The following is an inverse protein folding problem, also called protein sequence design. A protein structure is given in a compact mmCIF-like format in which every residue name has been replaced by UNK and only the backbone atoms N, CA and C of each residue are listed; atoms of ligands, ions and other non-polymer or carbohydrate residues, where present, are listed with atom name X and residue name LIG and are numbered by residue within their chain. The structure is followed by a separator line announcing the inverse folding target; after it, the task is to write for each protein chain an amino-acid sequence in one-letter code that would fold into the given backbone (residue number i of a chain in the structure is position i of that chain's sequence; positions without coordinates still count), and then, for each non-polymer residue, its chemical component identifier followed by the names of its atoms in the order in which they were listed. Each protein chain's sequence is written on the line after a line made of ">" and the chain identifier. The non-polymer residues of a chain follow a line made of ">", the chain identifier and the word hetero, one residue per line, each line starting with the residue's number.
data_IF_344171939878
#
_entry.id   IF_344171939878
#
_cell.length_a   1.000
_cell.length_b   1.000
_cell.length_c   1.000
_cell.angle_alpha   90.00
_cell.angle_beta   90.00
_cell.angle_gamma   90.00
#
_symmetry.space_group_name_H-M   'P 1'
#
loop_
_entity.id
_entity.type
_entity.pdbx_description
1 polymer ?
#
# COMPACT_ATOMS: atom_id res chain seq x y z
N UNK A 1 -3.19 3.92 -13.58
CA UNK A 1 -2.74 4.90 -12.55
C UNK A 1 -2.14 6.36 -12.89
N UNK A 2 -3.00 7.01 -12.56
CA UNK A 2 -2.43 8.24 -12.27
C UNK A 2 -1.47 9.23 -12.24
N UNK A 3 -1.41 10.24 -13.09
CA UNK A 3 0.22 10.73 -12.75
C UNK A 3 0.81 11.54 -11.41
N UNK A 4 -0.14 11.89 -11.07
CA UNK A 4 -0.04 12.32 -9.26
C UNK A 4 0.39 11.25 -8.59
N UNK A 5 0.19 9.73 -8.71
CA UNK A 5 0.32 8.58 -7.27
C UNK A 5 2.05 8.26 -8.66
N UNK A 6 1.93 8.09 -9.43
CA UNK A 6 3.02 8.03 -10.21
C UNK A 6 4.20 8.25 -9.98
N UNK A 7 4.36 9.94 -9.71
CA UNK A 7 5.50 10.54 -9.37
C UNK A 7 5.89 10.15 -8.20
N UNK A 8 5.42 9.73 -6.99
CA UNK A 8 5.87 9.31 -6.38
C UNK A 8 6.06 8.11 -5.81
N UNK A 9 5.91 7.24 -6.24
CA UNK A 9 6.50 5.40 -6.93
C UNK A 9 7.83 5.75 -7.00
N UNK A 10 8.75 6.91 -7.89
CA UNK A 10 10.32 6.78 -8.13
C UNK A 10 11.14 6.60 -6.59
N UNK A 11 10.59 6.67 -5.53
CA UNK A 11 11.47 6.45 -4.29
C UNK A 11 11.01 5.32 -3.21
N UNK A 12 9.79 4.28 -4.05
CA UNK A 12 9.29 3.48 -3.01
C UNK A 12 9.74 1.79 -3.51
N UNK A 13 9.91 1.33 -2.13
CA UNK A 13 10.13 0.03 -3.49
C UNK A 13 8.65 -1.19 -3.34
N UNK A 14 8.46 -1.29 -4.34
CA UNK A 14 7.18 -2.30 -4.07
C UNK A 14 7.72 -3.92 -4.33
N UNK A 15 6.88 -4.66 -3.38
CA UNK A 15 7.69 -5.81 -3.01
C UNK A 15 6.21 -6.83 -2.67
N UNK A 16 6.40 -7.65 -3.27
CA UNK A 16 5.12 -9.24 -2.76
C UNK A 16 5.64 -10.21 -1.92
N UNK A 17 4.47 -10.46 -1.10
CA UNK A 17 4.94 -11.79 0.11
C UNK A 17 3.69 -12.14 0.13
N UNK A 18 3.76 -13.30 0.56
CA UNK A 18 2.56 -14.55 0.71
C UNK A 18 1.54 -13.92 1.41
N UNK A 19 1.64 -13.58 2.63
CA UNK A 19 0.85 -13.29 3.92
C UNK A 19 1.54 -11.84 5.12
N UNK A 20 0.62 -10.96 5.48
CA UNK A 20 0.99 -10.21 5.98
C UNK A 20 1.72 -10.80 7.82
N UNK A 21 3.09 -10.49 8.26
CA UNK A 21 3.08 -10.60 9.58
C UNK A 21 2.06 -10.38 10.46
N UNK A 22 2.07 -10.87 11.41
CA UNK A 22 1.28 -10.62 12.67
C UNK A 22 1.62 -9.34 13.61
N UNK A 23 3.08 -9.20 13.74
CA UNK A 23 3.27 -7.51 14.01
C UNK A 23 2.33 -6.25 13.04
N UNK A 24 2.51 -6.64 11.52
CA UNK A 24 1.90 -5.61 10.68
C UNK A 24 0.42 -5.87 11.08
N UNK A 25 -0.43 -6.62 11.07
CA UNK A 25 -1.17 -6.57 11.75
C UNK A 25 -2.13 -6.01 12.94
N UNK A 26 -0.88 -6.00 13.91
CA UNK A 26 -1.44 -5.38 15.51
C UNK A 26 -0.65 -3.89 15.05
N UNK A 27 -0.02 -3.33 14.45
CA UNK A 27 0.36 -2.33 14.68
C UNK A 27 -0.58 -1.44 13.14
N UNK A 28 -1.26 -1.62 11.93
CA UNK A 28 -2.34 -0.90 11.50
C UNK A 28 -3.75 -1.36 12.20
N UNK A 29 -3.96 -1.88 13.23
CA UNK A 29 -5.14 -2.01 14.01
C UNK A 29 -5.68 -2.73 12.93
N UNK A 30 -5.59 -3.51 12.02
CA UNK A 30 -6.35 -3.87 10.92
C UNK A 30 -7.53 -4.64 11.30
N UNK A 31 -8.92 -4.49 10.89
CA UNK A 31 -9.90 -5.60 11.18
C UNK A 31 -9.26 -6.85 11.18
N UNK A 32 -10.03 -7.86 11.93
CA UNK A 32 -10.03 -9.62 11.91
C UNK A 32 -10.74 -10.22 10.41
N UNK A 33 -11.76 -9.35 10.32
CA UNK A 33 -12.66 -9.18 9.36
C UNK A 33 -12.30 -9.35 7.61
N UNK A 34 -11.34 -8.45 8.06
CA UNK A 34 -10.82 -7.62 6.33
C UNK A 34 -9.47 -8.79 6.08
N UNK A 35 -9.61 -8.55 4.69
CA UNK A 35 -8.19 -9.39 4.19
C UNK A 35 -7.15 -8.16 4.12
N UNK A 36 -6.16 -7.97 4.60
CA UNK A 36 -4.96 -7.06 4.37
C UNK A 36 -4.43 -7.26 2.90
N UNK A 37 -4.95 -6.40 2.31
CA UNK A 37 -4.09 -6.66 0.76
C UNK A 37 -2.87 -6.14 0.08
N UNK A 38 -2.76 -4.88 0.95
CA UNK A 38 -1.43 -4.03 0.55
C UNK A 38 -1.27 -3.68 1.89
N UNK A 39 -0.33 -3.01 1.78
CA UNK A 39 0.12 -2.29 3.05
C UNK A 39 1.95 -0.97 2.70
N UNK A 40 1.65 0.12 2.70
CA UNK A 40 2.62 0.88 2.83
C UNK A 40 3.36 0.83 4.37
N UNK A 41 4.35 0.33 3.92
CA UNK A 41 5.34 0.02 5.26
C UNK A 41 6.84 1.60 5.19
N UNK A 42 6.95 2.36 5.86
CA UNK A 42 8.14 3.30 6.03
C UNK A 42 7.81 4.11 7.10
N UNK A 43 9.03 5.15 7.56
CA UNK A 43 9.15 5.73 8.80
C UNK A 43 8.82 7.32 8.15
N UNK A 44 7.58 7.64 7.59
CA UNK A 44 7.51 9.26 7.52
C UNK A 44 8.15 10.20 7.41
N UNK A 45 8.71 10.58 6.53
CA UNK A 45 9.99 11.81 6.20
C UNK A 45 9.33 12.84 7.49
N UNK A 46 8.40 13.28 7.92
CA UNK A 46 8.16 14.36 8.91
C UNK A 46 8.42 13.97 9.95
N UNK A 47 8.69 12.67 10.62
CA UNK A 47 9.33 12.44 11.93
C UNK A 47 11.14 12.82 11.91
N UNK A 48 11.79 12.99 10.85
CA UNK A 48 13.40 13.30 10.60
C UNK A 48 13.42 14.53 11.11
N UNK A 49 13.50 14.38 12.41
CA UNK A 49 14.27 15.64 12.75
C UNK A 49 15.77 15.46 11.77
N UNK A 50 16.54 16.64 11.60
CA UNK A 50 17.87 16.98 11.68
C UNK A 50 19.06 15.54 12.30
N UNK A 51 18.64 15.24 13.39
CA UNK A 51 19.39 14.39 14.12
C UNK A 51 19.05 12.98 14.40
N UNK A 52 17.54 12.66 13.74
CA UNK A 52 17.59 11.37 13.41
C UNK A 52 18.13 10.30 12.23
N UNK A 53 18.56 9.19 12.60
CA UNK A 53 19.20 8.34 12.04
C UNK A 53 18.45 8.29 10.74
N UNK A 54 19.73 8.18 9.23
CA UNK A 54 18.63 8.03 8.29
C UNK A 54 17.97 6.76 8.48
N UNK A 55 16.15 6.28 7.31
CA UNK A 55 15.39 5.55 7.52
C UNK A 55 16.36 4.11 7.61
N UNK A 56 15.83 3.14 8.16
CA UNK A 56 16.45 2.08 7.95
C UNK A 56 16.35 0.95 6.66
N UNK A 57 14.93 1.84 5.99
CA UNK A 57 14.58 1.09 4.97
C UNK A 57 13.65 2.08 4.41
N UNK A 58 14.43 2.08 2.71
CA UNK A 58 12.54 2.41 1.83
C UNK A 58 11.38 2.70 2.32
N UNK A 59 10.96 3.60 1.76
CA UNK A 59 9.18 3.84 2.04
C UNK A 59 9.18 2.36 1.08
N UNK A 60 8.34 1.30 1.86
CA UNK A 60 7.96 -0.13 0.85
C UNK A 60 6.60 -0.12 0.86
N UNK A 61 5.75 -0.45 0.05
CA UNK A 61 4.59 -1.41 -0.60
C UNK A 61 4.68 -3.03 -0.19
N UNK A 62 4.43 -3.62 0.33
CA UNK A 62 4.14 -4.18 0.47
C UNK A 62 2.86 -5.07 -0.28
N UNK A 63 2.53 -6.16 -1.10
CA UNK A 63 1.52 -6.39 -1.80
C UNK A 63 1.35 -8.29 -1.24
N UNK A 64 -0.06 -8.19 -0.63
CA UNK A 64 -0.35 -9.92 0.27
C UNK A 64 -0.42 -10.60 -1.41
N UNK A 65 0.20 -12.10 -1.42
CA UNK A 65 -0.73 -12.85 -2.76
C UNK A 65 -1.50 -13.44 -2.51
N UNK A 66 -1.55 -14.37 -0.86
CA UNK A 66 -2.83 -15.11 -0.53
C UNK A 66 -4.12 -14.54 -0.71
N UNK A 67 -3.74 -13.51 0.06
CA UNK A 67 -5.11 -12.63 0.14
C UNK A 67 -5.75 -12.23 -1.20
N UNK A 68 -4.80 -11.85 -1.82
CA UNK A 68 -5.30 -11.02 -3.37
C UNK A 68 -5.66 -12.24 -4.53
N UNK A 69 -5.12 -13.53 -4.25
CA UNK A 69 -5.88 -14.56 -4.85
C UNK A 69 -6.61 -15.72 -4.01
N UNK A 70 -6.99 -15.06 -3.55
CA UNK A 70 -8.26 -15.49 -2.35
C UNK A 70 -9.72 -14.73 -2.58
N UNK A 71 -8.86 -13.51 -3.39
CA UNK A 71 -10.20 -12.81 -3.44
C UNK A 71 -10.77 -12.46 -4.72
N UNK A 72 -9.81 -13.16 -5.81
CA UNK A 72 -10.13 -13.18 -7.37
C UNK A 72 -10.45 -14.83 -8.03
N UNK A 73 -11.03 -14.93 -9.02
CA UNK A 73 -11.21 -16.01 -9.36
C UNK A 73 -10.61 -16.16 -11.09
N UNK A 74 -9.61 -14.99 -11.54
CA UNK A 74 -9.10 -14.88 -12.54
C UNK A 74 -7.62 -14.16 -12.86
N UNK A 75 -6.86 -14.21 -13.51
CA UNK A 75 -5.68 -13.42 -13.52
C UNK A 75 -5.73 -11.93 -14.06
N UNK A 76 -6.76 -12.04 -14.89
CA UNK A 76 -6.97 -10.32 -15.30
C UNK A 76 -8.07 -9.92 -13.84
N UNK A 77 -8.63 -10.63 -13.17
CA UNK A 77 -9.33 -9.47 -11.84
C UNK A 77 -7.63 -9.59 -11.06
N UNK A 78 -7.23 -10.53 -10.38
CA UNK A 78 -6.11 -10.09 -9.80
C UNK A 78 -5.39 -9.03 -10.25
N UNK A 79 -5.13 -8.86 -11.80
CA UNK A 79 -4.21 -7.64 -12.34
C UNK A 79 -4.91 -7.00 -11.66
N UNK A 80 -5.99 -6.05 -11.84
CA UNK A 80 -6.88 -5.18 -11.54
C UNK A 80 -7.10 -4.32 -9.83
N UNK A 81 -7.02 -5.50 -9.35
CA UNK A 81 -7.12 -5.58 -7.51
C UNK A 81 -5.69 -5.41 -7.24
N UNK A 82 -5.04 -5.91 -7.99
CA UNK A 82 -3.45 -5.43 -7.29
C UNK A 82 -2.93 -3.64 -7.55
N UNK A 83 -3.37 -3.65 -9.18
CA UNK A 83 -3.18 -2.12 -9.32
C UNK A 83 -4.08 -1.27 -8.43
N UNK A 84 -5.21 -1.23 -7.87
CA UNK A 84 -6.84 -0.87 -7.09
C UNK A 84 -5.62 -0.78 -5.68
N UNK A 85 -5.39 -1.76 -5.37
CA UNK A 85 -4.52 -2.09 -4.31
C UNK A 85 -3.57 -1.35 -3.99
N UNK A 86 -2.35 -1.21 -5.14
CA UNK A 86 -1.33 -0.33 -4.78
C UNK A 86 -1.50 1.15 -4.99
N UNK A 87 -2.93 1.47 -5.66
CA UNK A 87 -3.06 2.92 -5.59
C UNK A 87 -3.73 3.12 -4.43
N UNK A 88 -4.40 2.48 -3.66
CA UNK A 88 -5.28 2.91 -2.28
C UNK A 88 -3.66 2.79 -1.27
N UNK A 89 -2.86 2.28 -1.27
CA UNK A 89 -1.80 2.48 -0.10
C UNK A 89 -1.21 3.82 -0.94
N UNK A 90 -0.64 4.23 -2.01
CA UNK A 90 0.02 5.16 -2.21
C UNK A 90 -0.61 6.24 -1.70
N UNK A 91 -1.82 6.61 -2.17
CA UNK A 91 -3.06 7.87 -2.44
C UNK A 91 -3.16 8.08 -0.61
N UNK A 92 -3.46 7.13 0.09
CA UNK A 92 -3.58 7.41 1.58
C UNK A 92 -2.39 7.84 2.21
N UNK A 93 -1.17 7.28 1.64
CA UNK A 93 -0.17 8.00 1.96
C UNK A 93 0.32 9.48 1.57
N UNK A 94 0.17 9.76 0.33
CA UNK A 94 -0.41 11.38 -0.09
C UNK A 94 -1.10 11.71 0.49
N UNK A 95 -2.06 11.31 1.78
CA UNK A 95 -3.07 11.89 2.10
C UNK A 95 -4.09 12.45 0.98
N UNK A 96 -4.67 11.39 -0.02
CA UNK A 96 -6.05 11.96 -0.96
C UNK A 96 -6.82 10.41 -0.64
N UNK A 97 -7.78 11.00 -0.23
CA UNK A 97 -9.57 10.93 0.25
C UNK A 97 -9.98 10.04 -0.62
N UNK A 98 -10.96 9.29 -0.08
CA UNK A 98 -11.56 7.82 -1.08
C UNK A 98 -12.68 9.14 -2.04
N UNK A 99 -13.00 10.02 -1.67
CA UNK A 99 -13.80 11.11 -2.62
C UNK A 99 -13.12 11.31 -3.80
N UNK A 100 -11.84 11.69 -3.43
CA UNK A 100 -10.60 11.89 -5.17
C UNK A 100 -10.36 10.66 -5.68
N UNK A 101 -10.24 9.45 -4.98
CA UNK A 101 -10.02 8.09 -5.03
C UNK A 101 -10.79 7.89 -6.24
N UNK A 102 -12.66 8.05 -5.92
CA UNK A 102 -13.41 7.94 -6.08
C UNK A 102 -13.74 8.76 -7.85
N UNK A 103 -13.20 10.14 -7.80
CA UNK A 103 -12.69 10.59 -9.29
C UNK A 103 -11.80 10.85 -10.28
N UNK A 104 -10.93 9.67 -9.60
CA UNK A 104 -9.67 9.08 -10.24
C UNK A 104 -10.19 7.69 -10.95
N UNK A 105 -11.11 7.15 -10.24
CA UNK A 105 -11.69 5.79 -10.79
C UNK A 105 -11.05 4.39 -10.29
N UNK A 106 -11.20 4.88 -9.10
CA UNK A 106 -10.33 3.78 -7.82
C UNK A 106 -11.02 3.66 -6.81
N UNK A 107 -12.35 4.19 -6.43
CA UNK A 107 -12.89 3.90 -5.05
C UNK A 107 -13.52 2.90 -5.12
#
# INVERSE_FOLDING_TARGET
>A
MPAEIRDRMENVLLTVRKRPTREMLEEMRHPRDEPLLGLYWGVSLPEQSFFSPPPLHPDTIYVFQEPLEEMCESIEELEREIEITVVHEVAHFLGIDEGRLEELGYG
#
